data_IF_983248587727
#
_entry.id   IF_983248587727
#
_cell.length_a   1.000
_cell.length_b   1.000
_cell.length_c   1.000
_cell.angle_alpha   90.00
_cell.angle_beta   90.00
_cell.angle_gamma   90.00
#
_symmetry.space_group_name_H-M   'P 1'
#
loop_
_entity.id
_entity.type
_entity.pdbx_description
1 polymer ?
#
# COMPACT_ATOMS: atom_id res chain seq x y z
N UNK A 1 47.57 20.36 0.04
CA UNK A 1 47.29 18.56 0.02
C UNK A 1 46.06 18.60 0.80
N UNK A 2 45.47 17.92 -0.19
CA UNK A 2 44.13 17.41 -0.22
C UNK A 2 43.89 16.15 1.05
N UNK A 3 43.27 16.50 2.20
CA UNK A 3 43.00 15.92 3.23
C UNK A 3 42.24 14.49 2.70
N UNK A 4 42.94 13.05 3.11
CA UNK A 4 42.34 11.94 2.89
C UNK A 4 40.55 11.42 3.21
N UNK A 5 40.05 12.07 4.36
CA UNK A 5 38.94 12.68 4.43
C UNK A 5 37.80 13.22 3.60
N UNK A 6 38.44 14.34 2.93
CA UNK A 6 37.81 15.08 2.01
C UNK A 6 37.59 14.10 0.69
N UNK A 7 39.05 13.40 0.24
CA UNK A 7 39.00 12.72 -1.05
C UNK A 7 37.85 11.51 -1.22
N UNK A 8 37.91 10.87 0.56
CA UNK A 8 37.05 9.65 -0.13
C UNK A 8 35.65 10.22 0.20
N UNK A 9 35.17 11.45 0.82
CA UNK A 9 33.69 12.22 0.71
C UNK A 9 33.71 12.14 -0.71
N UNK A 10 34.22 12.90 -1.60
CA UNK A 10 33.95 12.97 -3.08
C UNK A 10 34.09 12.16 -3.51
N UNK A 11 34.88 10.90 -3.94
CA UNK A 11 34.96 9.90 -4.61
C UNK A 11 33.85 8.96 -4.71
N UNK A 12 33.33 9.03 -3.04
CA UNK A 12 31.95 8.22 -2.99
C UNK A 12 30.89 8.47 -3.35
N UNK A 13 30.57 10.43 -3.09
CA UNK A 13 29.60 10.62 -3.53
C UNK A 13 29.46 10.81 -5.39
N UNK A 14 30.46 10.36 -5.98
CA UNK A 14 30.31 10.55 -7.53
C UNK A 14 30.23 9.04 -8.06
N UNK A 15 30.62 8.00 -7.01
CA UNK A 15 30.38 7.10 -7.08
C UNK A 15 28.98 5.98 -7.22
N UNK A 16 28.23 6.85 -6.17
CA UNK A 16 27.06 6.95 -6.71
C UNK A 16 26.01 7.15 -7.09
N UNK A 17 26.16 8.50 -8.14
CA UNK A 17 25.46 9.16 -8.96
C UNK A 17 25.83 7.91 -10.16
N UNK A 18 26.96 7.19 -10.27
CA UNK A 18 27.06 7.01 -11.56
C UNK A 18 26.54 5.44 -11.04
N UNK A 19 25.91 4.87 -10.38
CA UNK A 19 25.16 3.71 -10.27
C UNK A 19 23.61 4.08 -10.42
N UNK A 20 22.97 5.02 -10.31
CA UNK A 20 22.01 5.40 -10.28
C UNK A 20 21.49 4.68 -11.63
N UNK A 21 20.06 3.74 -11.76
CA UNK A 21 19.48 3.19 -13.03
C UNK A 21 19.11 4.88 -13.65
N UNK A 22 19.32 4.66 -14.77
CA UNK A 22 19.01 5.58 -15.92
C UNK A 22 17.09 5.74 -15.81
N UNK A 23 16.81 6.70 -15.17
CA UNK A 23 15.32 6.56 -14.98
C UNK A 23 15.20 7.08 -16.65
N UNK A 24 14.88 6.62 -17.14
CA UNK A 24 14.00 6.95 -18.40
C UNK A 24 12.89 7.73 -17.99
N UNK A 25 13.23 9.23 -18.09
CA UNK A 25 12.07 10.20 -18.26
C UNK A 25 10.93 9.53 -19.09
N UNK A 26 10.63 8.88 -19.61
CA UNK A 26 9.25 8.50 -20.40
C UNK A 26 7.80 10.10 -19.49
N UNK A 27 8.28 10.82 -20.82
CA UNK A 27 7.16 11.81 -20.32
C UNK A 27 5.67 11.78 -19.96
N UNK A 28 5.50 11.09 -19.31
CA UNK A 28 4.15 10.36 -19.23
C UNK A 28 4.10 11.37 -17.48
N UNK A 29 3.19 12.85 -17.92
CA UNK A 29 3.24 14.08 -17.30
C UNK A 29 1.79 13.28 -16.18
N UNK A 30 1.93 12.92 -14.83
CA UNK A 30 1.21 12.39 -14.43
C UNK A 30 0.96 14.27 -12.87
N UNK A 31 -0.50 14.21 -13.08
CA UNK A 31 -1.07 15.39 -12.32
C UNK A 31 -0.33 15.15 -10.70
N UNK A 32 -0.81 13.60 -10.30
CA UNK A 32 -0.29 13.27 -8.85
C UNK A 32 0.44 11.48 -9.29
N UNK A 33 1.54 11.71 -8.11
CA UNK A 33 2.18 10.14 -7.61
C UNK A 33 1.49 9.56 -5.92
N UNK A 34 1.32 8.74 -6.27
CA UNK A 34 0.63 8.29 -5.27
C UNK A 34 1.91 7.26 -4.40
N UNK A 35 2.67 7.40 -3.26
CA UNK A 35 3.23 6.37 -2.62
C UNK A 35 2.73 5.26 -1.75
N UNK A 36 2.92 4.03 -2.46
CA UNK A 36 2.17 2.72 -1.63
C UNK A 36 0.60 2.66 -2.02
N UNK A 37 0.49 1.14 -2.30
CA UNK A 37 -0.61 0.82 -3.01
C UNK A 37 -1.20 -0.12 -1.75
N UNK A 38 -1.23 0.39 -0.65
CA UNK A 38 -2.14 0.03 0.50
C UNK A 38 -3.43 0.46 0.20
N UNK A 39 -4.48 0.00 1.65
CA UNK A 39 -5.61 0.49 1.11
C UNK A 39 -5.78 2.01 1.20
N UNK A 40 -5.29 2.98 1.51
CA UNK A 40 -5.33 4.61 1.58
C UNK A 40 -4.92 4.99 0.54
N UNK A 41 -3.33 4.35 -0.20
CA UNK A 41 -3.46 4.68 -1.24
C UNK A 41 -4.04 4.33 -2.41
N UNK A 42 -5.05 2.98 -2.55
CA UNK A 42 -5.73 2.87 -3.87
C UNK A 42 -6.72 3.75 -3.72
N UNK A 43 -7.20 4.10 -2.46
CA UNK A 43 -8.66 4.65 -2.03
C UNK A 43 -8.56 6.19 -2.94
N UNK A 44 -6.99 6.90 -2.19
CA UNK A 44 -6.65 8.17 -2.80
C UNK A 44 -6.38 8.14 -3.93
N UNK A 45 -5.30 6.99 -5.22
CA UNK A 45 -5.77 6.58 -6.59
C UNK A 45 -7.10 6.76 -7.44
N UNK A 46 -7.99 6.11 -6.60
CA UNK A 46 -9.52 6.00 -7.39
C UNK A 46 -10.46 6.91 -7.36
N UNK A 47 -10.03 8.30 -6.06
CA UNK A 47 -10.63 9.13 -5.82
C UNK A 47 -10.43 10.43 -6.74
N UNK A 48 -8.62 10.42 -6.65
CA UNK A 48 -8.20 11.66 -7.62
C UNK A 48 -8.48 11.18 -9.19
N UNK A 49 -8.31 10.07 -9.57
CA UNK A 49 -8.64 9.51 -11.22
C UNK A 49 -10.37 9.47 -11.61
N UNK A 50 -11.22 9.42 -10.29
CA UNK A 50 -12.93 9.79 -10.36
C UNK A 50 -12.84 11.26 -10.41
N UNK A 51 -11.75 11.66 -10.47
CA UNK A 51 -11.85 13.52 -10.68
C UNK A 51 -11.10 14.36 -11.56
N UNK A 52 -10.75 12.99 -12.41
CA UNK A 52 -10.21 13.49 -13.51
C UNK A 52 -8.74 13.72 -13.85
N UNK A 53 -8.31 13.02 -12.65
CA UNK A 53 -6.66 13.16 -12.55
C UNK A 53 -5.72 12.28 -13.32
N UNK A 54 -4.57 12.68 -13.76
CA UNK A 54 -4.01 11.57 -14.16
C UNK A 54 -3.13 11.27 -12.86
N UNK A 55 -2.76 9.83 -12.52
CA UNK A 55 -2.33 9.43 -11.53
C UNK A 55 -1.59 8.09 -11.54
N UNK A 56 -0.12 8.49 -11.02
CA UNK A 56 1.09 7.72 -10.89
C UNK A 56 0.87 6.68 -9.43
N UNK A 57 0.63 5.66 -9.40
CA UNK A 57 0.50 5.31 -8.49
C UNK A 57 1.71 4.15 -8.16
N UNK A 58 2.73 4.34 -7.25
CA UNK A 58 3.85 3.64 -7.04
C UNK A 58 3.88 2.61 -5.79
N UNK A 59 4.32 1.23 -5.93
CA UNK A 59 4.50 0.26 -4.58
C UNK A 59 5.68 -0.55 -4.75
N UNK A 60 6.66 -0.35 -3.77
CA UNK A 60 7.65 -1.10 -3.58
C UNK A 60 7.55 -2.54 -3.75
N UNK A 61 6.69 -3.21 -2.58
CA UNK A 61 6.65 -4.44 -2.98
C UNK A 61 6.13 -4.84 -4.27
N UNK A 62 5.91 -6.40 -4.91
CA UNK A 62 5.50 -7.00 -5.34
C UNK A 62 3.80 -7.56 -5.43
N UNK A 63 3.35 -6.93 -4.52
CA UNK A 63 2.15 -7.15 -4.22
C UNK A 63 1.12 -5.55 -4.10
N UNK A 64 0.21 -5.46 -4.31
CA UNK A 64 -0.84 -4.25 -3.41
C UNK A 64 -1.68 -4.39 -2.68
N UNK A 65 -1.82 -3.37 -1.97
CA UNK A 65 -2.73 -4.40 -0.60
C UNK A 65 -1.98 -3.63 0.72
N UNK A 66 -0.56 -3.55 0.94
CA UNK A 66 0.01 -3.48 2.13
C UNK A 66 -0.44 -4.49 3.13
N UNK A 67 -1.29 -4.05 4.31
CA UNK A 67 -1.48 -5.05 5.66
C UNK A 67 -2.71 -5.44 5.32
N UNK A 68 -3.93 -5.27 4.06
CA UNK A 68 -4.73 -6.26 3.45
C UNK A 68 -3.83 -7.23 2.45
N UNK A 69 -3.85 -8.58 3.33
CA UNK A 69 -2.82 -9.92 2.58
C UNK A 69 -3.41 -10.79 3.37
N UNK A 70 -4.32 -11.78 2.36
CA UNK A 70 -4.52 -12.87 2.40
C UNK A 70 -4.11 -13.63 1.88
N UNK A 71 -3.46 -14.92 2.49
CA UNK A 71 -2.06 -16.14 2.17
C UNK A 71 -3.23 -17.20 1.97
N UNK A 72 -3.16 -18.45 1.40
CA UNK A 72 -3.63 -19.46 0.98
C UNK A 72 -2.41 -20.78 0.80
N UNK A 73 -1.01 -20.11 1.46
CA UNK A 73 -0.12 -21.29 1.07
C UNK A 73 0.21 -21.77 2.20
N UNK A 74 0.30 -20.97 3.51
CA UNK A 74 0.69 -21.76 4.88
C UNK A 74 -0.60 -23.03 5.20
N UNK A 75 -1.94 -22.63 5.16
CA UNK A 75 -2.94 -23.18 5.70
C UNK A 75 -3.87 -24.13 4.84
N UNK A 76 -4.18 -23.87 3.28
CA UNK A 76 -4.36 -24.62 2.19
C UNK A 76 -6.08 -23.93 2.19
N UNK A 77 -6.06 -23.16 2.95
CA UNK A 77 -7.39 -22.34 3.16
C UNK A 77 -6.82 -20.77 3.08
N UNK A 78 -8.05 -19.44 2.16
CA UNK A 78 -7.38 -18.30 2.37
C UNK A 78 -7.74 -17.86 4.11
N UNK A 79 -6.62 -17.20 4.35
CA UNK A 79 -5.80 -16.85 5.89
C UNK A 79 -5.98 -15.14 5.46
N UNK A 80 -6.48 -14.35 6.49
CA UNK A 80 -6.07 -13.29 6.62
C UNK A 80 -4.74 -12.78 7.31
N UNK A 81 -4.09 -12.79 7.11
CA UNK A 81 -2.70 -12.31 7.63
C UNK A 81 -2.37 -10.70 8.25
N UNK A 82 -3.42 -9.94 7.67
CA UNK A 82 -3.27 -8.75 8.80
C UNK A 82 -4.64 -7.94 8.79
N UNK A 83 -5.27 -7.02 8.02
CA UNK A 83 -6.40 -6.55 8.43
C UNK A 83 -7.48 -7.95 8.39
N UNK A 84 -8.26 -8.04 9.68
CA UNK A 84 -9.37 -8.86 9.27
C UNK A 84 -10.51 -8.67 9.67
N UNK A 85 -10.75 -7.68 11.10
CA UNK A 85 -12.02 -7.28 11.48
C UNK A 85 -12.14 -5.77 10.84
N UNK A 86 -13.50 -5.28 10.71
CA UNK A 86 -14.34 -4.04 10.28
C UNK A 86 -14.31 -3.67 11.73
N UNK A 87 -13.78 -2.60 12.66
CA UNK A 87 -14.36 -2.14 13.92
C UNK A 87 -15.38 -0.82 13.36
N UNK A 88 -16.12 -1.04 14.59
CA UNK A 88 -17.18 0.29 14.19
C UNK A 88 -18.25 0.10 12.99
N UNK A 89 -18.66 -0.96 12.52
CA UNK A 89 -19.29 -1.11 11.22
C UNK A 89 -20.17 0.17 10.73
N UNK A 90 -21.20 0.69 12.35
CA UNK A 90 -22.15 1.92 11.12
C UNK A 90 -21.06 2.70 10.98
N UNK A 91 -20.05 3.38 11.78
CA UNK A 91 -19.23 4.59 10.84
C UNK A 91 -17.84 3.96 10.19
N UNK A 92 -17.61 2.87 9.89
CA UNK A 92 -16.58 2.48 8.83
C UNK A 92 -16.84 2.93 7.37
N UNK A 93 -16.28 3.62 7.21
CA UNK A 93 -15.92 3.88 5.52
C UNK A 93 -15.95 2.51 5.14
N UNK A 94 -15.12 1.71 5.07
CA UNK A 94 -14.80 0.22 4.29
C UNK A 94 -16.25 -0.45 4.33
N UNK A 95 -16.97 -0.39 5.51
CA UNK A 95 -18.04 -1.09 5.90
C UNK A 95 -19.60 -0.44 4.56
N UNK A 96 -18.83 1.16 4.74
CA UNK A 96 -20.13 2.05 3.46
C UNK A 96 -19.96 1.62 2.43
N UNK A 97 -18.68 1.46 1.96
CA UNK A 97 -18.31 0.79 0.52
C UNK A 97 -18.50 -0.50 0.10
N UNK A 98 -18.04 -1.52 1.40
CA UNK A 98 -19.26 -2.67 1.14
C UNK A 98 -20.50 -3.18 1.02
N UNK A 99 -20.67 -2.10 1.55
CA UNK A 99 -22.77 -1.92 1.52
C UNK A 99 -22.91 -1.37 0.05
N UNK A 100 -22.36 -0.60 -0.49
CA UNK A 100 -22.31 0.20 -1.93
C UNK A 100 -22.18 -1.01 -2.88
N UNK A 101 -21.49 -2.03 -2.70
CA UNK A 101 -20.92 -2.98 -3.47
C UNK A 101 -20.82 -4.52 -3.46
N UNK A 102 -22.47 -4.58 -2.84
CA UNK A 102 -22.82 -6.26 -1.91
C UNK A 102 -22.83 -6.99 -3.28
N UNK A 103 -22.51 -6.77 -4.39
CA UNK A 103 -21.65 -7.99 -5.45
C UNK A 103 -20.74 -8.50 -5.33
N UNK A 104 -20.17 -7.70 -4.97
CA UNK A 104 -18.47 -7.73 -4.86
C UNK A 104 -18.21 -8.33 -3.32
N UNK A 105 -19.04 -7.56 -2.39
CA UNK A 105 -18.49 -7.77 -0.75
C UNK A 105 -19.44 -8.21 -0.30
N UNK A 106 -19.39 -9.36 0.73
CA UNK A 106 -20.04 -10.18 1.89
C UNK A 106 -19.56 -10.03 2.97
N UNK A 107 -20.47 -8.86 4.08
CA UNK A 107 -19.59 -8.57 5.54
C UNK A 107 -20.43 -9.60 6.12
N UNK A 108 -20.07 -10.01 6.98
CA UNK A 108 -20.66 -11.01 7.65
C UNK A 108 -20.60 -10.72 9.48
N UNK A 109 -21.28 -10.59 10.26
CA UNK A 109 -21.52 -9.95 11.12
C UNK A 109 -20.94 -11.11 12.46
N UNK A 110 -20.10 -11.15 13.53
CA UNK A 110 -19.61 -12.08 14.26
C UNK A 110 -20.97 -11.59 15.26
N UNK A 111 -21.56 -12.89 15.34
CA UNK A 111 -22.84 -12.85 16.62
C UNK A 111 -22.10 -13.32 17.59
N UNK A 112 -20.65 -13.95 17.89
CA UNK A 112 -20.34 -14.71 19.44
C UNK A 112 -19.85 -13.43 19.58
N UNK A 113 -19.89 -13.11 21.27
CA UNK A 113 -19.08 -12.49 22.33
C UNK A 113 -17.31 -13.12 22.33
N UNK A 114 -16.79 -12.36 22.12
CA UNK A 114 -15.22 -12.48 22.03
C UNK A 114 -15.01 -13.02 23.60
N UNK A 115 -14.97 -14.47 23.41
CA UNK A 115 -14.41 -14.96 24.84
C UNK A 115 -13.13 -14.69 24.95
N UNK A 116 -12.78 -13.84 26.12
CA UNK A 116 -11.18 -14.10 26.51
C UNK A 116 -11.08 -14.83 27.43
N UNK A 117 -10.48 -16.27 27.29
CA UNK A 117 -10.23 -17.10 28.42
C UNK A 117 -8.71 -16.07 29.10
N UNK A 118 -8.75 -15.37 30.35
CA UNK A 118 -7.50 -14.76 30.88
C UNK A 118 -7.27 -16.60 31.72
N UNK A 119 -6.33 -17.39 31.39
CA UNK A 119 -5.99 -18.47 32.19
C UNK A 119 -5.10 -17.93 32.96
#
# INVERSE_FOLDING_TARGET
MINRRKFLKTSLSSLALLSLPKISLAQNNYDVVVIGAGASGLAATSYLMAAGKSVLCIEAMSRKGGRCYTDNSIFGVPYDMGAHWLHQYSNNQIAKFGKKHKDKFNIYKDKEPLMIYDG
#
